data_IF_458879456157
#
_entry.id   IF_458879456157
#
_cell.length_a   1.000
_cell.length_b   1.000
_cell.length_c   1.000
_cell.angle_alpha   90.00
_cell.angle_beta   90.00
_cell.angle_gamma   90.00
#
_symmetry.space_group_name_H-M   'P 1'
#
loop_
_entity.id
_entity.type
_entity.pdbx_description
1 polymer ?
#
# COMPACT_ATOMS: atom_id res chain seq x y z
N UNK A 1 0.42 7.31 9.06
CA UNK A 1 -0.68 7.51 8.93
C UNK A 1 -1.58 6.74 7.59
N UNK A 2 -2.52 5.92 7.96
CA UNK A 2 -3.37 4.85 7.21
C UNK A 2 -4.07 5.58 5.65
N UNK A 3 -3.94 6.74 5.55
CA UNK A 3 -4.34 7.20 4.23
C UNK A 3 -3.33 6.94 3.17
N UNK A 4 -2.00 6.83 3.25
CA UNK A 4 -0.88 6.45 2.28
C UNK A 4 -1.10 5.47 1.54
N UNK A 5 -1.07 3.99 1.71
CA UNK A 5 -1.62 3.15 0.65
C UNK A 5 -2.60 3.33 -0.26
N UNK A 6 -3.69 3.85 0.78
CA UNK A 6 -5.22 4.10 -0.26
C UNK A 6 -4.49 5.44 -1.21
N UNK A 7 -4.00 6.27 -1.17
CA UNK A 7 -3.57 7.59 -2.10
C UNK A 7 -2.58 7.08 -3.27
N UNK A 8 -1.58 5.46 -2.78
CA UNK A 8 -0.88 4.67 -4.02
C UNK A 8 -1.77 3.91 -4.58
N UNK A 9 -2.82 2.72 -3.92
CA UNK A 9 -3.64 2.49 -5.00
C UNK A 9 -4.44 3.22 -5.84
N UNK A 10 -4.79 4.59 -5.67
CA UNK A 10 -5.39 5.58 -6.39
C UNK A 10 -4.89 5.94 -7.62
N UNK A 11 -3.41 6.20 -7.21
CA UNK A 11 -2.25 6.56 -8.37
C UNK A 11 -2.39 5.35 -9.31
N UNK A 12 -2.02 4.08 -8.72
CA UNK A 12 -1.97 2.80 -9.67
C UNK A 12 -3.00 3.01 -10.44
N UNK A 13 -4.40 3.24 -10.24
CA UNK A 13 -5.92 2.84 -10.27
C UNK A 13 -5.74 3.44 -11.79
N UNK A 14 -5.75 4.96 -11.76
CA UNK A 14 -5.82 5.94 -12.60
C UNK A 14 -4.76 5.82 -13.56
N UNK A 15 -3.16 5.41 -13.65
CA UNK A 15 -2.28 4.93 -14.26
C UNK A 15 -2.60 3.57 -15.13
N UNK A 16 -3.70 2.43 -14.23
CA UNK A 16 -4.14 1.57 -15.21
C UNK A 16 -4.94 2.32 -16.52
N UNK A 17 -6.03 2.72 -15.86
CA UNK A 17 -6.90 3.20 -16.98
C UNK A 17 -6.26 4.59 -17.78
N UNK A 18 -5.16 4.79 -17.52
CA UNK A 18 -4.62 5.43 -18.45
C UNK A 18 -3.74 4.39 -19.54
N UNK A 19 -4.14 3.20 -19.54
CA UNK A 19 -2.96 2.22 -20.01
C UNK A 19 -1.57 1.90 -20.00
N UNK A 20 -1.40 2.74 -18.96
CA UNK A 20 0.09 2.44 -18.49
C UNK A 20 -0.41 1.40 -17.41
N UNK A 21 -0.59 0.32 -17.78
CA UNK A 21 -0.29 -0.72 -17.35
C UNK A 21 0.37 -1.66 -15.97
N UNK A 22 2.05 -1.24 -16.82
CA UNK A 22 3.21 -1.93 -15.63
C UNK A 22 3.51 -0.63 -14.80
N UNK A 23 3.12 0.74 -14.65
CA UNK A 23 3.47 1.67 -13.88
C UNK A 23 2.44 1.47 -12.84
N UNK A 24 0.92 0.94 -13.12
CA UNK A 24 -0.50 0.79 -12.26
C UNK A 24 0.12 -0.74 -11.68
N UNK A 25 0.52 -1.59 -12.10
CA UNK A 25 0.34 -2.46 -11.31
C UNK A 25 1.94 -2.31 -10.34
N UNK A 26 2.56 -2.17 -10.87
CA UNK A 26 3.84 -1.56 -9.54
C UNK A 26 3.76 -0.54 -8.33
N UNK A 27 2.87 0.35 -9.11
CA UNK A 27 2.23 0.98 -7.91
C UNK A 27 1.37 0.27 -6.78
N UNK A 28 0.54 -0.44 -7.58
CA UNK A 28 -0.54 -1.74 -6.83
C UNK A 28 0.57 -2.18 -5.83
N UNK A 29 1.86 -3.22 -6.00
CA UNK A 29 2.86 -3.67 -5.70
C UNK A 29 3.12 -3.32 -4.33
N UNK A 30 3.61 -1.62 -4.79
CA UNK A 30 3.90 -0.78 -3.83
C UNK A 30 3.30 -0.57 -2.67
N UNK A 31 2.01 -0.32 -2.89
CA UNK A 31 0.83 -0.05 -1.87
C UNK A 31 0.28 -1.33 -1.32
N UNK A 32 0.89 -2.73 -1.84
CA UNK A 32 0.56 -3.94 -1.02
C UNK A 32 1.69 -3.90 -0.32
N UNK A 33 2.93 -3.77 -0.33
CA UNK A 33 4.12 -3.38 0.39
C UNK A 33 3.82 -2.80 2.00
N UNK A 34 3.33 -1.39 1.25
CA UNK A 34 2.76 -0.41 2.16
C UNK A 34 1.76 -0.85 3.01
N UNK A 35 0.92 -1.39 2.72
CA UNK A 35 0.16 -1.91 3.66
C UNK A 35 0.78 -3.04 4.96
N UNK A 36 1.13 -4.02 4.66
CA UNK A 36 1.71 -4.69 4.96
C UNK A 36 2.83 -4.21 6.00
N UNK A 37 3.70 -2.97 5.93
CA UNK A 37 4.48 -2.74 6.35
C UNK A 37 3.63 -1.67 7.62
N UNK A 38 2.72 -0.70 7.31
CA UNK A 38 2.12 -0.30 8.33
C UNK A 38 1.29 -1.08 8.82
N UNK A 39 0.98 -2.11 8.89
CA UNK A 39 -0.26 -3.04 9.67
C UNK A 39 0.66 -3.75 10.77
N UNK A 40 1.87 -4.31 9.98
CA UNK A 40 2.97 -4.67 10.84
C UNK A 40 3.32 -3.96 11.71
N UNK A 41 3.16 -2.77 11.64
CA UNK A 41 3.96 -1.53 13.07
C UNK A 41 2.82 -0.91 13.84
N UNK A 42 1.61 -1.44 13.29
CA UNK A 42 0.34 -0.72 13.65
C UNK A 42 0.08 -2.13 14.63
N UNK A 43 0.16 -3.41 14.30
CA UNK A 43 -0.39 -4.60 14.99
C UNK A 43 0.31 -4.78 15.99
N UNK A 44 2.35 -4.43 15.67
CA UNK A 44 3.51 -4.59 16.89
C UNK A 44 3.00 -3.85 17.90
N UNK A 45 2.02 -2.34 17.61
CA UNK A 45 2.24 -1.31 18.33
C UNK A 45 1.24 -1.34 19.20
N UNK A 46 -0.14 -1.76 18.76
CA UNK A 46 -1.32 -2.48 19.24
C UNK A 46 -1.76 -3.82 20.23
N UNK A 47 -0.85 -4.09 19.43
CA UNK A 47 -0.88 -6.15 20.01
C UNK A 47 0.83 -6.22 20.04
N UNK A 48 1.28 -5.64 21.79
CA UNK A 48 2.71 -5.95 22.27
C UNK A 48 3.01 -7.46 21.83
N UNK A 49 3.09 -8.14 20.78
CA UNK A 49 3.33 -9.33 20.22
C UNK A 49 5.00 -9.16 20.16
N UNK A 50 5.72 -9.17 21.11
CA UNK A 50 7.06 -9.64 20.73
C UNK A 50 7.25 -10.85 20.66
N UNK A 51 7.77 -11.22 19.25
CA UNK A 51 8.22 -11.91 18.94
C UNK A 51 9.45 -12.61 19.17
#
# INVERSE_FOLDING_TARGET
MMVLPFLIFFIGLCGILRGQQRIGLGLWALGIAAVLVLFRMHATSTLNIVL
#
